data_IF_561400364589
#
_entry.id   IF_561400364589
#
_cell.length_a   1.000
_cell.length_b   1.000
_cell.length_c   1.000
_cell.angle_alpha   90.00
_cell.angle_beta   90.00
_cell.angle_gamma   90.00
#
_symmetry.space_group_name_H-M   'P 1'
#
loop_
_entity.id
_entity.type
_entity.pdbx_description
1 polymer ?
#
# COMPACT_ATOMS: atom_id res chain seq x y z
N UNK A 1 -14.45 4.89 -3.28
CA UNK A 1 -13.08 4.91 -4.12
C UNK A 1 -13.08 5.38 -5.13
N UNK A 2 -14.02 5.49 -6.16
CA UNK A 2 -13.35 6.12 -7.42
C UNK A 2 -13.90 8.17 -7.02
N UNK A 3 -14.66 7.92 -6.35
CA UNK A 3 -14.97 9.22 -6.51
C UNK A 3 -13.92 10.25 -5.24
N UNK A 4 -13.13 9.62 -4.96
CA UNK A 4 -11.99 9.88 -4.35
C UNK A 4 -10.53 9.92 -5.18
N UNK A 5 -10.69 9.48 -6.30
CA UNK A 5 -10.02 9.75 -7.61
C UNK A 5 -9.28 8.23 -7.24
N UNK A 6 -9.34 7.19 -6.44
CA UNK A 6 -8.89 5.92 -6.86
C UNK A 6 -9.66 5.53 -7.80
N UNK A 7 -8.95 5.35 -9.17
CA UNK A 7 -9.19 4.97 -10.72
C UNK A 7 -9.09 3.35 -10.79
N UNK A 8 -7.42 2.98 -10.16
CA UNK A 8 -6.82 1.67 -10.34
C UNK A 8 -7.23 0.75 -8.93
N UNK A 9 -8.10 -0.35 -8.58
CA UNK A 9 -8.41 -0.93 -7.62
C UNK A 9 -8.24 -2.63 -8.41
N UNK A 10 -6.95 -3.25 -7.53
CA UNK A 10 -6.37 -4.52 -7.78
C UNK A 10 -7.23 -5.33 -6.52
N UNK A 11 -7.00 -6.72 -6.16
CA UNK A 11 -7.88 -7.13 -4.96
C UNK A 11 -7.37 -8.12 -5.16
N UNK A 12 -6.85 -9.26 -4.03
CA UNK A 12 -6.11 -10.22 -3.52
C UNK A 12 -6.76 -11.07 -2.59
N UNK A 13 -6.63 -12.26 -2.57
CA UNK A 13 -7.61 -12.86 -1.70
C UNK A 13 -7.01 -14.37 -2.04
N UNK A 14 -6.70 -15.21 -0.83
CA UNK A 14 -6.74 -16.45 -0.60
C UNK A 14 -7.95 -17.40 -1.34
N UNK A 15 -9.04 -17.00 -1.66
CA UNK A 15 -10.19 -17.65 -1.50
C UNK A 15 -11.12 -17.64 -2.45
N UNK A 16 -11.29 -18.67 -3.89
CA UNK A 16 -12.03 -18.14 -5.15
C UNK A 16 -13.43 -18.34 -4.78
N UNK A 17 -14.01 -18.07 -3.55
CA UNK A 17 -15.35 -17.59 -3.29
C UNK A 17 -15.95 -16.04 -3.41
N UNK A 18 -14.49 -15.60 -2.38
CA UNK A 18 -14.42 -13.71 -2.36
C UNK A 18 -14.08 -13.39 -3.51
N UNK A 19 -13.25 -13.85 -4.46
CA UNK A 19 -12.42 -13.46 -5.53
C UNK A 19 -14.06 -13.07 -6.76
N UNK A 20 -14.77 -14.77 -6.50
CA UNK A 20 -16.28 -14.38 -7.40
C UNK A 20 -17.07 -13.49 -6.80
N UNK A 21 -17.21 -13.53 -5.44
CA UNK A 21 -18.35 -12.01 -4.93
C UNK A 21 -17.53 -10.56 -5.26
N UNK A 22 -16.30 -10.40 -5.18
CA UNK A 22 -15.11 -9.39 -5.51
C UNK A 22 -15.48 -9.16 -7.10
N UNK A 23 -15.51 -10.04 -7.96
CA UNK A 23 -15.97 -9.58 -9.26
C UNK A 23 -17.63 -8.95 -9.50
N UNK A 24 -18.23 -9.81 -8.92
CA UNK A 24 -19.67 -9.43 -8.82
C UNK A 24 -20.20 -8.04 -8.41
N UNK A 25 -19.31 -7.45 -7.78
CA UNK A 25 -19.26 -5.99 -7.64
C UNK A 25 -18.90 -5.16 -8.69
N UNK A 26 -17.92 -5.42 -9.47
CA UNK A 26 -17.85 -5.00 -10.75
C UNK A 26 -16.60 -3.67 -10.36
N UNK A 27 -15.88 -3.61 -9.05
CA UNK A 27 -15.23 -2.78 -8.89
C UNK A 27 -13.63 -2.67 -9.17
N UNK A 28 -12.95 -3.81 -9.38
CA UNK A 28 -11.52 -4.22 -9.32
C UNK A 28 -11.78 -4.51 -10.36
N UNK A 29 -10.12 -4.23 -11.49
CA UNK A 29 -9.84 -4.70 -12.34
C UNK A 29 -9.19 -5.32 -12.75
N UNK A 30 -8.62 -6.10 -11.24
CA UNK A 30 -7.44 -6.99 -11.57
C UNK A 30 -7.98 -8.01 -10.03
N UNK A 31 -8.12 -9.27 -10.12
CA UNK A 31 -8.19 -9.63 -9.03
C UNK A 31 -7.01 -11.13 -9.60
N UNK A 32 -6.66 -10.99 -7.88
CA UNK A 32 -5.42 -12.57 -7.93
C UNK A 32 -6.13 -13.47 -6.98
N UNK A 33 -5.54 -14.51 -6.75
CA UNK A 33 -5.88 -15.59 -6.16
C UNK A 33 -4.08 -16.07 -5.52
N UNK A 34 -3.85 -15.28 -4.22
CA UNK A 34 -3.05 -15.26 -4.21
C UNK A 34 -2.80 -15.39 -2.13
N UNK A 35 -1.89 -16.04 -1.33
CA UNK A 35 -2.19 -15.92 0.49
C UNK A 35 -0.88 -14.90 0.49
N UNK A 36 -1.32 -14.18 1.03
CA UNK A 36 -0.39 -13.36 1.90
C UNK A 36 0.31 -13.75 2.81
N UNK A 37 2.05 -13.65 2.98
CA UNK A 37 3.06 -14.19 3.58
C UNK A 37 3.59 -16.10 3.05
N UNK A 38 2.59 -16.81 2.06
CA UNK A 38 2.67 -17.98 1.64
C UNK A 38 3.62 -17.76 0.21
N UNK A 39 3.28 -16.72 -0.57
CA UNK A 39 3.19 -16.63 -1.94
C UNK A 39 3.76 -15.28 -2.10
N UNK A 40 4.63 -14.94 -3.16
CA UNK A 40 5.31 -13.38 -3.33
C UNK A 40 4.06 -12.92 -4.12
N UNK A 41 3.47 -11.32 -3.91
CA UNK A 41 2.73 -10.63 -4.09
C UNK A 41 2.87 -9.92 -5.32
N UNK A 42 1.70 -10.26 -6.26
CA UNK A 42 1.87 -9.92 -7.88
C UNK A 42 1.99 -8.42 -7.92
N UNK A 43 2.11 -7.71 -7.37
CA UNK A 43 2.23 -6.46 -7.52
C UNK A 43 2.33 -5.48 -6.66
N UNK A 44 2.14 -4.02 -6.69
CA UNK A 44 1.96 -3.26 -5.40
C UNK A 44 0.51 -3.71 -5.05
N UNK A 45 0.39 -3.77 -3.91
CA UNK A 45 -0.95 -4.41 -3.41
C UNK A 45 -0.79 -4.07 -1.88
N UNK A 46 -2.76 -3.43 -1.65
CA UNK A 46 -2.64 -2.98 0.00
C UNK A 46 -3.40 -4.33 0.52
N UNK A 47 -3.22 -4.32 1.89
CA UNK A 47 -3.49 -5.99 2.61
C UNK A 47 -4.50 -5.23 3.59
N UNK A 48 -5.51 -6.00 4.55
CA UNK A 48 -5.91 -5.91 5.16
C UNK A 48 -5.66 -7.25 6.45
N UNK A 49 -4.85 -7.17 7.00
CA UNK A 49 -4.14 -8.15 8.32
C UNK A 49 -5.32 -8.61 9.64
N UNK A 50 -5.93 -10.07 9.08
CA UNK A 50 -6.63 -10.61 10.46
C UNK A 50 -6.19 -11.90 11.04
N UNK A 51 -6.27 -12.30 11.93
CA UNK A 51 -6.49 -13.82 12.40
C UNK A 51 -6.75 -14.53 11.62
N UNK A 52 -6.09 -16.03 11.23
CA UNK A 52 -6.84 -17.10 10.27
C UNK A 52 -6.81 -16.58 8.81
N UNK A 53 -5.74 -15.30 8.53
CA UNK A 53 -5.91 -14.64 7.16
C UNK A 53 -4.95 -14.20 6.45
N UNK A 54 -3.78 -13.32 7.27
CA UNK A 54 -2.68 -12.32 7.30
C UNK A 54 -1.65 -12.66 8.18
N UNK A 55 -0.81 -13.35 8.32
CA UNK A 55 0.16 -13.09 9.26
C UNK A 55 1.10 -12.23 9.55
N UNK A 56 1.43 -11.81 10.54
CA UNK A 56 2.51 -10.20 10.90
C UNK A 56 3.39 -10.40 9.79
N UNK A 57 4.16 -11.62 9.55
CA UNK A 57 5.26 -11.54 9.10
C UNK A 57 5.08 -11.51 7.41
N UNK A 58 4.10 -11.09 7.03
CA UNK A 58 3.38 -10.50 5.91
C UNK A 58 3.79 -8.75 5.40
N UNK A 59 3.72 -8.67 6.57
CA UNK A 59 3.80 -6.82 6.86
C UNK A 59 5.23 -6.77 6.06
N UNK A 60 6.54 -7.09 6.06
CA UNK A 60 7.34 -6.68 5.18
C UNK A 60 7.29 -6.96 3.51
N UNK A 61 6.99 -7.46 3.25
CA UNK A 61 6.68 -7.71 1.82
C UNK A 61 5.24 -6.76 1.31
N UNK A 62 4.06 -6.95 1.83
CA UNK A 62 3.41 -5.33 1.92
C UNK A 62 3.89 -3.69 1.73
N UNK A 63 5.01 -3.87 2.88
CA UNK A 63 5.84 -2.86 2.50
C UNK A 63 7.32 -2.52 1.18
N UNK A 64 7.60 -3.86 0.69
CA UNK A 64 8.05 -3.77 -0.11
C UNK A 64 7.68 -3.71 -1.56
N UNK A 65 5.94 -4.18 -1.62
CA UNK A 65 5.46 -3.78 -2.90
C UNK A 65 4.84 -2.59 -2.35
N UNK A 66 5.16 -1.75 -1.67
CA UNK A 66 4.41 -0.02 -1.43
C UNK A 66 5.44 0.27 -2.55
N UNK A 67 4.87 1.40 -3.24
CA UNK A 67 5.45 2.28 -4.05
C UNK A 67 6.46 3.19 -3.15
N UNK A 68 7.01 3.96 -3.52
CA UNK A 68 7.59 5.17 -2.57
C UNK A 68 6.56 6.45 -2.31
N UNK A 69 6.13 6.78 -1.25
CA UNK A 69 4.93 8.01 -1.33
C UNK A 69 3.66 7.26 -0.99
N UNK A 70 3.80 5.62 -1.44
CA UNK A 70 2.27 4.85 -1.53
C UNK A 70 1.77 4.53 0.62
N UNK A 71 0.68 4.32 0.86
CA UNK A 71 0.21 4.17 2.17
C UNK A 71 -0.14 2.85 2.33
N UNK A 72 0.10 2.04 3.57
CA UNK A 72 -0.18 1.02 3.96
C UNK A 72 -1.23 1.08 5.21
N UNK A 73 -2.60 0.59 4.86
CA UNK A 73 -3.32 0.58 6.04
C UNK A 73 -3.75 -0.55 6.69
N UNK A 74 -3.13 -1.10 7.97
CA UNK A 74 -3.66 -2.29 8.50
C UNK A 74 -4.79 -2.28 9.48
N UNK A 75 -5.65 -2.90 9.27
CA UNK A 75 -6.63 -3.04 10.14
C UNK A 75 -6.97 -4.57 10.81
N UNK A 76 -7.06 -4.89 11.92
CA UNK A 76 -7.34 -5.80 12.58
C UNK A 76 -8.93 -6.25 13.40
N UNK A 77 -9.37 -6.98 13.57
CA UNK A 77 -10.95 -6.76 14.43
C UNK A 77 -9.31 -7.15 16.08
N UNK A 78 -10.76 -6.45 17.21
CA UNK A 78 -10.53 -6.22 18.22
C UNK A 78 -11.64 -7.57 19.02
N UNK A 79 -11.04 -8.49 19.60
CA UNK A 79 -11.86 -9.34 20.15
C UNK A 79 -11.11 -10.84 20.86
N UNK A 80 -11.02 -11.45 22.28
CA UNK A 80 -10.19 -12.23 23.30
C UNK A 80 -9.58 -12.75 22.23
N UNK A 81 -10.13 -13.56 21.19
CA UNK A 81 -9.20 -14.46 20.52
C UNK A 81 -8.66 -13.94 19.25
N UNK A 82 -7.91 -13.05 19.10
CA UNK A 82 -7.28 -12.00 18.60
C UNK A 82 -6.12 -10.96 18.94
N UNK A 83 -6.58 -11.55 20.44
CA UNK A 83 -5.23 -10.20 20.86
C UNK A 83 -4.30 -10.21 20.80
N UNK A 84 -3.60 -11.58 20.67
CA UNK A 84 -1.76 -11.94 20.53
C UNK A 84 -2.16 -11.15 18.80
N UNK A 85 -3.17 -11.57 17.62
CA UNK A 85 -2.53 -10.68 16.57
C UNK A 85 -2.29 -9.62 16.46
N UNK A 86 -3.42 -8.94 17.45
CA UNK A 86 -3.57 -7.50 17.36
C UNK A 86 -2.34 -6.74 17.90
N UNK A 87 -1.69 -7.31 19.19
CA UNK A 87 -0.30 -6.94 19.87
C UNK A 87 0.46 -6.53 18.80
N UNK A 88 0.67 -8.34 18.12
CA UNK A 88 2.19 -8.66 16.97
C UNK A 88 1.52 -7.54 15.91
N UNK A 89 0.51 -7.27 15.96
CA UNK A 89 0.11 -6.18 14.57
C UNK A 89 1.05 -4.50 14.72
N UNK A 90 0.37 -4.53 16.14
CA UNK A 90 0.76 -2.90 16.37
C UNK A 90 2.10 -2.87 16.95
N UNK A 91 2.56 -3.75 17.36
CA UNK A 91 4.17 -3.88 17.36
C UNK A 91 5.13 -3.91 16.29
N UNK A 92 4.40 -4.14 14.76
CA UNK A 92 5.40 -4.27 14.04
C UNK A 92 5.09 -3.23 13.82
N UNK A 93 4.51 -1.91 12.75
CA UNK A 93 5.09 -0.47 12.45
C UNK A 93 5.63 -0.02 13.97
N UNK A 94 6.08 -0.05 15.04
CA UNK A 94 6.65 0.57 16.11
C UNK A 94 8.40 -0.55 15.44
N UNK A 95 8.36 -1.16 15.43
CA UNK A 95 9.60 -1.55 14.84
C UNK A 95 10.50 -1.38 13.63
N UNK A 96 9.47 -0.84 12.61
CA UNK A 96 9.97 -0.45 11.51
C UNK A 96 10.23 1.17 11.35
N UNK A 97 9.59 1.95 11.94
CA UNK A 97 9.87 3.61 12.56
C UNK A 97 11.42 3.15 12.94
N UNK A 98 11.22 2.21 14.38
CA UNK A 98 13.00 2.61 14.70
C UNK A 98 14.32 2.30 14.16
N UNK A 99 13.72 0.89 12.60
CA UNK A 99 14.82 1.03 11.87
C UNK A 99 14.54 2.04 10.79
N UNK A 100 14.04 3.37 10.70
CA UNK A 100 14.02 4.01 10.10
C UNK A 100 13.38 3.41 8.25
N UNK A 101 12.40 2.46 8.37
CA UNK A 101 12.13 1.65 7.22
C UNK A 101 10.98 2.35 6.70
N UNK A 102 10.31 3.15 7.89
CA UNK A 102 8.51 3.59 7.51
C UNK A 102 8.28 3.93 8.57
N UNK A 103 7.37 5.30 8.22
CA UNK A 103 7.01 6.06 9.25
C UNK A 103 5.11 6.22 9.68
N UNK A 104 5.17 5.99 10.63
CA UNK A 104 3.15 6.19 10.89
C UNK A 104 3.33 7.54 11.08
N UNK A 105 1.59 7.38 10.09
CA UNK A 105 1.04 8.66 10.18
C UNK A 105 0.22 9.11 11.36
N UNK A 106 0.45 10.39 12.01
CA UNK A 106 -0.77 10.30 12.59
C UNK A 106 -2.34 10.32 12.92
N UNK A 107 -2.81 10.16 13.33
CA UNK A 107 -4.37 10.44 13.49
C UNK A 107 -4.61 11.43 12.73
N UNK A 108 -4.22 13.12 12.95
CA UNK A 108 -4.49 14.28 11.88
C UNK A 108 -4.74 14.39 10.62
N UNK A 109 -3.28 13.40 10.01
CA UNK A 109 -3.11 12.95 9.10
C UNK A 109 -4.38 13.28 7.80
N UNK A 110 -4.28 13.86 6.70
CA UNK A 110 -5.44 13.80 5.42
C UNK A 110 -4.77 14.00 4.50
N UNK A 111 -5.33 13.08 3.81
CA UNK A 111 -4.74 12.57 2.12
C UNK A 111 -5.49 13.75 1.46
N UNK A 112 -5.03 14.73 0.79
CA UNK A 112 -5.01 15.37 -0.26
C UNK A 112 -4.69 14.68 -1.52
N UNK A 113 -5.56 14.74 -2.53
CA UNK A 113 -5.38 14.23 -3.75
C UNK A 113 -4.63 15.41 -4.53
N UNK A 114 -3.04 14.81 -4.46
CA UNK A 114 -2.56 15.90 -5.75
C UNK A 114 -3.75 16.30 -7.13
N UNK A 115 -3.55 17.97 -6.49
CA UNK A 115 -3.93 18.79 -7.80
C UNK A 115 -3.58 17.90 -8.99
N UNK A 116 -4.29 17.23 -10.33
CA UNK A 116 -3.74 17.11 -11.28
C UNK A 116 -2.82 18.77 -11.86
N UNK A 117 -1.88 18.69 -11.71
CA UNK A 117 -1.34 20.33 -12.56
C UNK A 117 -2.61 20.39 -13.68
N UNK A 118 -3.10 21.79 -13.72
CA UNK A 118 -4.34 22.25 -14.20
C UNK A 118 -2.87 22.79 -15.86
N UNK A 119 -3.37 21.96 -16.94
CA UNK A 119 -1.86 22.21 -17.79
C UNK A 119 -2.29 23.76 -18.29
N UNK A 120 -0.60 24.40 -17.56
CA UNK A 120 -0.48 25.94 -17.89
C UNK A 120 -0.55 26.08 -19.27
N UNK A 121 -1.90 26.05 -19.73
CA UNK A 121 -1.58 26.97 -21.36
C UNK A 121 -0.04 28.12 -20.92
N UNK A 122 0.68 27.54 -22.21
CA UNK A 122 1.98 27.70 -22.15
C UNK A 122 2.36 29.28 -22.77
N UNK A 123 2.75 30.02 -21.24
CA UNK A 123 3.66 30.70 -21.42
C UNK A 123 5.29 30.97 -20.22
N UNK A 124 6.02 30.40 -21.41
CA UNK A 124 7.32 31.13 -21.26
C UNK A 124 8.23 31.06 -19.50
N UNK A 125 9.20 30.30 -19.68
CA UNK A 125 10.39 30.84 -18.94
C UNK A 125 10.41 30.66 -17.13
N UNK A 126 11.07 29.53 -16.59
CA UNK A 126 11.88 30.05 -15.54
C UNK A 126 12.69 28.70 -15.33
N UNK A 127 14.10 29.24 -15.15
CA UNK A 127 15.35 28.01 -15.21
C UNK A 127 15.31 27.32 -13.49
N UNK A 128 14.98 25.86 -13.64
CA UNK A 128 15.67 25.60 -12.43
C UNK A 128 16.91 25.03 -12.39
N UNK A 129 17.82 25.16 -11.73
CA UNK A 129 18.80 24.24 -11.61
C UNK A 129 18.90 22.64 -11.32
N UNK A 130 19.30 22.13 -12.27
CA UNK A 130 19.69 20.65 -12.22
C UNK A 130 20.96 19.88 -11.38
N UNK A 131 20.77 19.08 -10.56
CA UNK A 131 21.53 18.66 -9.45
C UNK A 131 22.38 17.56 -10.00
N UNK A 132 23.67 18.25 -9.68
CA UNK A 132 24.87 17.65 -10.10
C UNK A 132 24.91 16.04 -9.62
N UNK A 133 24.83 14.79 -10.64
CA UNK A 133 25.05 13.73 -10.58
C UNK A 133 25.61 13.18 -11.89
N UNK A 134 26.92 12.89 -12.56
CA UNK A 134 27.75 12.12 -13.58
C UNK A 134 26.85 10.78 -13.35
N UNK A 135 26.30 10.01 -14.86
CA UNK A 135 26.29 8.45 -14.65
C UNK A 135 27.92 8.49 -14.69
N UNK A 136 28.08 7.90 -14.04
CA UNK A 136 29.42 6.47 -14.07
C UNK A 136 29.00 5.91 -15.55
N UNK A 137 30.31 5.77 -16.24
CA UNK A 137 30.00 4.96 -17.66
C UNK A 137 31.04 3.81 -16.96
N UNK A 138 29.79 2.52 -17.49
CA UNK A 138 30.46 1.26 -17.39
C UNK A 138 31.70 0.87 -18.25
N UNK A 139 33.02 0.25 -17.77
CA UNK A 139 33.89 -0.31 -18.36
C UNK A 139 33.64 -1.77 -18.20
#
# INVERSE_FOLDING_TARGET
LRARGFLQLRGVNGSLGMLEQARARGLYQRLSLCTLGQEPLPGPEVGAPSDGQVPCNAIPELLCVTKPGGLVCLTTRTNLSNLQNKEALEATPGRLEQAGAWDCLPPSWRWYPASLPRMASSSALSTCTESRRRPRLRK
#
